data_IF_263566217494
#
_entry.id   IF_263566217494
#
_cell.length_a   1.000
_cell.length_b   1.000
_cell.length_c   1.000
_cell.angle_alpha   90.00
_cell.angle_beta   90.00
_cell.angle_gamma   90.00
#
_symmetry.space_group_name_H-M   'P 1'
#
loop_
_entity.id
_entity.type
_entity.pdbx_description
1 polymer ?
#
# COMPACT_ATOMS: atom_id res chain seq x y z
N UNK A 1 -11.26 9.00 7.11
CA UNK A 1 -10.01 10.38 6.41
C UNK A 1 -9.22 9.74 7.32
N UNK A 2 -8.19 9.37 7.17
CA UNK A 2 -6.86 9.16 7.84
C UNK A 2 -6.21 10.33 7.60
N UNK A 3 -5.24 10.55 8.35
CA UNK A 3 -4.63 12.48 8.12
C UNK A 3 -4.10 12.09 7.20
N UNK A 4 -3.35 10.83 6.29
CA UNK A 4 -2.62 10.98 5.05
C UNK A 4 -3.58 11.24 4.03
N UNK A 5 -5.21 10.62 4.14
CA UNK A 5 -5.86 10.99 3.03
C UNK A 5 -6.40 12.31 2.99
N UNK A 6 -7.00 13.32 3.88
CA UNK A 6 -7.21 14.62 3.75
C UNK A 6 -6.02 15.55 3.69
N UNK A 7 -4.40 15.48 3.29
CA UNK A 7 -3.59 16.12 3.62
C UNK A 7 -3.72 16.93 2.18
N UNK A 8 -3.79 15.93 1.11
CA UNK A 8 -3.59 16.36 -0.20
C UNK A 8 -4.62 17.66 -0.34
N UNK A 9 -5.93 17.16 -0.04
CA UNK A 9 -6.95 18.12 -0.26
C UNK A 9 -7.45 19.17 0.48
N UNK A 10 -6.47 19.38 1.75
CA UNK A 10 -6.67 20.18 2.58
C UNK A 10 -4.98 21.40 1.89
N UNK A 11 -4.62 21.10 1.65
CA UNK A 11 -3.13 21.77 1.33
C UNK A 11 -4.00 22.36 -0.39
N UNK A 12 -4.36 21.91 -1.14
CA UNK A 12 -5.01 22.30 -2.32
C UNK A 12 -6.54 23.50 -1.78
N UNK A 13 -6.74 23.15 -0.68
CA UNK A 13 -8.03 24.48 -0.41
C UNK A 13 -7.41 25.39 0.32
N UNK A 14 -5.97 25.28 0.85
CA UNK A 14 -5.33 26.51 0.98
C UNK A 14 -4.53 26.88 0.61
N UNK A 15 -4.38 27.02 -0.69
CA UNK A 15 -3.14 27.16 -1.62
C UNK A 15 -4.41 28.55 -2.90
N UNK A 16 -3.89 29.76 -2.72
CA UNK A 16 -4.67 30.31 -3.15
C UNK A 16 -4.65 30.66 -4.55
N UNK A 17 -3.75 29.77 -5.10
CA UNK A 17 -3.59 29.80 -6.59
C UNK A 17 -4.53 28.20 -7.41
N UNK A 18 -3.90 27.98 -8.34
CA UNK A 18 -4.89 27.01 -9.21
C UNK A 18 -4.07 25.55 -8.71
N UNK A 19 -4.71 24.42 -8.40
CA UNK A 19 -4.22 23.22 -7.73
C UNK A 19 -4.72 22.37 -8.57
N UNK A 20 -3.90 21.05 -9.15
CA UNK A 20 -4.62 19.85 -8.94
C UNK A 20 -3.77 18.80 -8.30
N UNK A 21 -4.52 18.03 -8.02
CA UNK A 21 -3.92 16.68 -7.57
C UNK A 21 -4.23 15.49 -8.35
N UNK A 22 -3.00 14.67 -9.07
CA UNK A 22 -3.03 13.39 -9.24
C UNK A 22 -2.12 12.50 -9.13
N UNK A 23 -3.01 11.31 -9.63
CA UNK A 23 -2.13 9.90 -8.65
C UNK A 23 -2.30 8.88 -10.01
N UNK A 24 -0.81 8.27 -10.19
CA UNK A 24 -0.73 7.58 -11.26
C UNK A 24 -1.04 6.00 -11.02
N UNK A 25 -1.81 5.95 -11.88
CA UNK A 25 -2.79 4.61 -11.80
C UNK A 25 -1.92 3.45 -13.30
N UNK A 26 -1.11 3.63 -14.18
CA UNK A 26 -0.21 2.81 -14.85
C UNK A 26 -0.59 3.30 -16.07
N UNK A 27 -1.46 4.67 -16.45
CA UNK A 27 -1.85 5.18 -17.81
C UNK A 27 -1.32 6.39 -17.47
N UNK A 28 -0.55 6.96 -18.61
CA UNK A 28 -0.02 7.99 -18.45
C UNK A 28 -0.99 9.54 -19.41
N UNK A 29 -1.55 8.80 -20.64
CA UNK A 29 -2.25 9.85 -20.99
C UNK A 29 -3.69 9.96 -19.98
N UNK A 30 -4.10 8.99 -19.20
CA UNK A 30 -5.22 9.74 -17.85
C UNK A 30 -4.40 10.14 -17.26
N UNK A 31 -3.18 10.00 -16.84
CA UNK A 31 -3.00 11.05 -15.72
C UNK A 31 -2.53 12.77 -16.30
N UNK A 32 -2.22 12.82 -17.40
CA UNK A 32 -2.37 14.18 -17.73
C UNK A 32 -3.33 14.52 -18.23
N UNK A 33 -4.49 13.42 -18.89
CA UNK A 33 -5.44 14.35 -18.97
C UNK A 33 -6.34 14.82 -17.75
N UNK A 34 -6.16 14.25 -16.45
CA UNK A 34 -7.06 14.08 -15.12
C UNK A 34 -6.50 14.93 -14.90
N UNK A 35 -4.90 15.85 -15.15
CA UNK A 35 -4.40 17.07 -14.38
C UNK A 35 -5.00 18.45 -15.06
N UNK A 36 -4.85 17.87 -16.79
CA UNK A 36 -5.60 19.18 -17.64
C UNK A 36 -7.06 19.32 -17.36
N UNK A 37 -7.49 18.49 -17.21
CA UNK A 37 -9.32 18.84 -16.83
C UNK A 37 -9.34 19.68 -15.13
N UNK A 38 -8.51 19.24 -14.45
CA UNK A 38 -8.74 20.08 -13.44
C UNK A 38 -7.99 21.30 -13.05
N UNK A 39 -6.82 21.78 -14.06
CA UNK A 39 -6.47 22.45 -14.55
C UNK A 39 -7.59 23.82 -15.52
N UNK A 40 -8.80 22.96 -15.71
CA UNK A 40 -9.29 23.89 -17.15
C UNK A 40 -8.60 24.26 -18.70
N UNK A 41 -7.43 23.11 -18.53
CA UNK A 41 -6.61 23.34 -19.70
C UNK A 41 -7.46 21.98 -20.86
N UNK A 42 -7.28 22.77 -22.04
CA UNK A 42 -8.10 22.09 -23.34
C UNK A 42 -7.55 20.59 -23.27
N UNK A 43 -8.42 19.30 -23.80
CA UNK A 43 -7.69 18.15 -23.90
C UNK A 43 -8.09 17.49 -25.25
N UNK A 44 -8.74 18.71 -26.13
CA UNK A 44 -9.35 18.31 -27.84
C UNK A 44 -8.45 19.34 -28.26
N UNK A 45 -7.89 18.65 -29.73
CA UNK A 45 -7.41 20.22 -30.63
C UNK A 45 -8.91 20.98 -30.86
N UNK A 46 -8.27 21.57 -32.06
CA UNK A 46 -9.15 22.57 -32.68
C UNK A 46 -10.89 21.50 -33.38
N UNK A 47 -9.84 20.56 -33.84
CA UNK A 47 -11.03 19.90 -34.91
C UNK A 47 -11.74 18.07 -33.77
N UNK A 48 -11.59 18.44 -32.60
CA UNK A 48 -12.46 18.07 -31.44
C UNK A 48 -11.82 16.84 -31.58
N UNK A 49 -10.41 16.56 -31.56
CA UNK A 49 -9.58 15.09 -31.14
C UNK A 49 -8.93 14.89 -29.89
N UNK A 50 -8.84 14.03 -29.58
CA UNK A 50 -8.20 14.23 -27.90
C UNK A 50 -6.67 14.09 -28.69
N UNK A 51 -6.22 14.94 -27.36
CA UNK A 51 -4.50 15.29 -27.42
C UNK A 51 -3.77 14.18 -27.37
N UNK A 52 -2.75 13.99 -27.24
CA UNK A 52 -1.67 13.19 -27.75
C UNK A 52 -0.69 13.09 -26.00
N UNK A 53 -0.40 12.19 -25.58
CA UNK A 53 0.42 12.16 -24.55
C UNK A 53 1.41 13.19 -24.21
N UNK A 54 2.30 13.75 -25.55
CA UNK A 54 3.00 14.42 -25.80
C UNK A 54 2.69 15.83 -25.58
N UNK A 55 1.65 15.90 -26.80
CA UNK A 55 1.01 17.09 -26.79
C UNK A 55 0.51 17.75 -25.76
N UNK A 56 -0.22 16.79 -24.79
CA UNK A 56 -0.66 17.34 -23.40
C UNK A 56 -0.03 18.08 -22.29
N UNK A 57 1.08 16.84 -22.24
CA UNK A 57 2.34 17.30 -21.55
C UNK A 57 3.06 19.25 -21.96
N UNK A 58 2.83 18.88 -23.48
CA UNK A 58 3.27 20.46 -23.85
C UNK A 58 2.53 21.79 -23.34
N UNK A 59 0.70 20.96 -23.97
CA UNK A 59 -0.29 21.96 -23.67
C UNK A 59 -0.10 22.58 -21.93
N UNK A 60 -0.03 21.69 -21.07
CA UNK A 60 -0.29 21.66 -19.69
C UNK A 60 1.26 22.68 -19.13
N UNK A 61 2.56 22.08 -19.86
CA UNK A 61 3.71 22.83 -19.47
C UNK A 61 3.53 24.40 -19.50
N UNK A 62 2.80 24.85 -21.00
CA UNK A 62 2.74 26.09 -21.43
C UNK A 62 1.72 26.67 -20.79
N UNK A 63 0.18 26.61 -20.09
CA UNK A 63 -0.66 26.83 -19.22
C UNK A 63 -0.64 26.79 -18.12
N UNK A 64 1.13 25.94 -17.30
CA UNK A 64 0.60 26.40 -15.82
C UNK A 64 2.17 27.54 -16.01
N UNK A 65 1.64 27.98 -14.38
CA UNK A 65 2.69 29.19 -14.22
C UNK A 65 3.35 28.93 -12.91
N UNK A 66 3.92 29.97 -11.87
CA UNK A 66 4.31 30.17 -10.29
C UNK A 66 3.39 30.11 -9.69
N UNK A 67 2.41 30.17 -9.74
CA UNK A 67 1.38 30.19 -8.84
C UNK A 67 -0.26 28.84 -9.16
N UNK A 68 0.76 27.91 -9.76
CA UNK A 68 0.25 26.46 -10.27
C UNK A 68 0.68 25.76 -9.05
N UNK A 69 -0.18 25.35 -8.40
CA UNK A 69 0.43 23.84 -6.96
C UNK A 69 0.07 22.36 -8.04
N UNK A 70 1.13 21.56 -8.50
CA UNK A 70 0.34 20.09 -8.53
C UNK A 70 0.97 19.10 -6.98
N UNK A 71 -0.36 18.81 -7.10
CA UNK A 71 0.05 17.57 -5.71
C UNK A 71 0.10 16.17 -6.04
N UNK A 72 0.89 15.42 -5.70
CA UNK A 72 0.95 13.76 -5.87
C UNK A 72 0.96 13.15 -4.44
N UNK A 73 -0.23 12.74 -3.80
CA UNK A 73 -0.56 11.18 -3.35
C UNK A 73 0.72 10.58 -3.09
N UNK A 74 0.82 10.04 -4.45
CA UNK A 74 1.68 8.49 -4.44
C UNK A 74 2.87 8.98 -5.03
N UNK A 75 4.08 9.68 -5.10
CA UNK A 75 5.19 10.22 -5.42
C UNK A 75 5.58 9.01 -5.87
N UNK A 76 5.96 7.69 -5.05
CA UNK A 76 6.63 6.99 -5.50
C UNK A 76 6.01 6.29 -6.75
N UNK A 77 4.89 6.01 -7.09
CA UNK A 77 4.45 5.37 -8.21
C UNK A 77 5.03 6.49 -9.96
N UNK A 78 5.60 7.74 -9.25
CA UNK A 78 5.98 8.50 -10.61
C UNK A 78 6.66 7.76 -11.59
N UNK A 79 6.57 7.76 -12.68
CA UNK A 79 7.51 6.74 -13.87
C UNK A 79 8.80 8.07 -14.26
N UNK A 80 9.99 7.74 -14.50
CA UNK A 80 10.84 8.32 -15.06
C UNK A 80 11.18 9.46 -15.80
N UNK A 81 9.41 9.18 -16.59
CA UNK A 81 9.82 10.27 -17.30
C UNK A 81 8.39 11.33 -17.51
N UNK A 82 7.69 11.02 -16.43
CA UNK A 82 7.26 12.27 -15.56
C UNK A 82 7.93 12.60 -14.55
N UNK A 83 8.87 12.29 -13.79
CA UNK A 83 10.01 12.81 -13.09
C UNK A 83 10.36 13.87 -13.91
N UNK A 84 11.23 13.53 -15.25
CA UNK A 84 12.08 14.73 -16.21
C UNK A 84 11.09 15.41 -16.03
N UNK A 85 9.72 15.47 -16.51
CA UNK A 85 8.89 16.37 -17.04
C UNK A 85 8.68 17.56 -16.03
N UNK A 86 8.64 16.98 -14.20
CA UNK A 86 8.10 17.69 -13.96
C UNK A 86 9.49 18.42 -12.88
N UNK A 87 10.16 18.21 -13.35
CA UNK A 87 12.05 19.04 -13.49
C UNK A 87 11.41 20.32 -13.79
N UNK A 88 11.50 20.36 -15.35
CA UNK A 88 11.57 20.90 -16.24
C UNK A 88 10.23 22.01 -15.90
N UNK A 89 8.88 21.73 -15.15
CA UNK A 89 8.35 22.35 -14.69
C UNK A 89 9.00 23.23 -13.45
N UNK A 90 9.07 22.59 -12.32
CA UNK A 90 10.31 23.08 -11.55
C UNK A 90 10.88 24.29 -11.25
N UNK A 91 11.85 23.76 -12.78
CA UNK A 91 12.58 24.97 -13.09
C UNK A 91 11.72 26.31 -13.96
N UNK A 92 10.76 26.00 -14.91
CA UNK A 92 9.55 26.93 -14.38
C UNK A 92 9.01 28.23 -13.46
N UNK A 93 9.59 27.28 -12.46
CA UNK A 93 9.05 27.89 -11.20
C UNK A 93 7.34 27.51 -10.81
N UNK A 94 6.69 26.23 -11.29
CA UNK A 94 5.70 25.37 -10.70
C UNK A 94 6.06 24.72 -9.57
N UNK A 95 5.29 25.12 -8.54
CA UNK A 95 4.83 24.72 -6.68
C UNK A 95 4.32 23.15 -6.93
N UNK A 96 5.45 22.23 -6.92
CA UNK A 96 5.15 20.77 -6.68
C UNK A 96 5.48 20.14 -5.44
N UNK A 97 3.88 19.37 -4.66
CA UNK A 97 4.31 18.66 -3.30
C UNK A 97 3.99 17.28 -3.94
N UNK A 98 4.70 16.53 -3.32
CA UNK A 98 5.07 15.13 -3.65
C UNK A 98 4.96 14.93 -2.00
N UNK A 99 3.94 13.53 -1.48
CA UNK A 99 3.73 12.00 -0.90
C UNK A 99 4.36 11.24 -1.10
N UNK A 100 5.30 10.74 -0.10
CA UNK A 100 6.41 9.49 -0.30
C UNK A 100 6.21 8.55 1.48
N UNK A 101 5.79 7.34 1.75
CA UNK A 101 5.98 7.06 2.77
C UNK A 101 7.38 6.66 3.26
N UNK A 102 8.24 6.64 1.89
CA UNK A 102 9.47 6.25 1.80
C UNK A 102 10.26 7.20 0.89
N UNK A 103 11.34 8.47 1.87
CA UNK A 103 12.04 9.03 0.33
C UNK A 103 12.55 8.39 -0.52
N UNK A 104 12.60 9.03 -1.45
CA UNK A 104 13.52 8.39 -2.82
C UNK A 104 14.83 9.70 -2.98
N UNK A 105 15.62 8.73 -2.59
CA UNK A 105 16.96 9.65 -2.83
C UNK A 105 17.34 10.01 -4.12
N UNK A 106 16.56 10.11 -5.00
CA UNK A 106 16.70 10.21 -6.57
C UNK A 106 15.94 11.06 -7.24
N UNK A 107 16.66 12.12 -8.27
CA UNK A 107 15.63 12.69 -9.40
C UNK A 107 15.84 13.83 -8.79
N UNK A 108 14.36 14.45 -9.18
CA UNK A 108 13.58 15.59 -8.67
C UNK A 108 13.18 15.60 -7.01
N UNK A 109 13.52 14.43 -6.24
CA UNK A 109 13.42 14.54 -5.03
C UNK A 109 14.37 14.69 -4.36
N UNK A 110 15.71 14.88 -4.74
CA UNK A 110 16.85 15.51 -4.19
C UNK A 110 17.04 16.92 -4.16
N UNK A 111 15.95 17.91 -4.99
CA UNK A 111 16.08 19.33 -4.91
C UNK A 111 14.66 19.79 -4.26
N UNK A 112 13.20 18.58 -3.93
CA UNK A 112 12.64 18.66 -3.17
C UNK A 112 12.95 19.32 -1.50
N UNK A 113 12.37 20.52 -1.08
CA UNK A 113 11.94 20.33 0.12
C UNK A 113 11.39 19.38 1.17
N UNK A 114 12.51 19.04 1.77
CA UNK A 114 11.63 17.20 2.70
C UNK A 114 11.25 17.65 4.19
N UNK A 115 9.91 17.32 3.94
CA UNK A 115 9.47 17.78 5.27
C UNK A 115 9.07 16.48 5.93
N UNK A 116 9.38 15.99 6.76
CA UNK A 116 9.35 14.49 7.88
C UNK A 116 7.65 14.65 8.57
N UNK A 117 6.13 14.10 8.01
CA UNK A 117 5.42 14.36 8.89
C UNK A 117 6.02 12.79 10.62
N UNK A 118 5.43 13.55 11.86
CA UNK A 118 5.54 13.24 12.76
C UNK A 118 4.23 11.79 12.93
N UNK A 119 4.32 10.61 13.50
CA UNK A 119 3.25 10.05 13.83
C UNK A 119 1.95 10.59 15.41
N UNK A 120 1.25 10.34 14.44
CA UNK A 120 -0.01 11.30 15.37
C UNK A 120 0.07 10.62 17.03
N UNK A 121 0.13 11.90 17.56
CA UNK A 121 -0.04 11.42 19.32
C UNK A 121 -0.80 10.43 19.55
N UNK A 122 -1.00 9.60 20.81
CA UNK A 122 -2.12 9.13 21.37
C UNK A 122 -3.44 9.68 21.77
N UNK A 123 -3.17 10.88 22.37
CA UNK A 123 -4.50 12.10 22.04
C UNK A 123 -5.07 12.36 20.53
N UNK A 124 -4.65 12.38 19.48
CA UNK A 124 -4.93 12.74 18.55
C UNK A 124 -5.70 10.59 17.96
N UNK A 125 -5.09 9.70 18.42
CA UNK A 125 -5.79 9.00 18.09
C UNK A 125 -7.15 8.07 18.78
N UNK A 126 -6.88 8.68 20.26
CA UNK A 126 -8.21 8.72 21.16
C UNK A 126 -9.22 9.62 20.55
N UNK A 127 -9.17 10.78 20.13
CA UNK A 127 -10.27 11.74 19.64
C UNK A 127 -10.68 10.93 18.18
N UNK A 128 -9.71 10.38 17.33
CA UNK A 128 -10.07 9.89 16.14
C UNK A 128 -11.00 8.44 16.60
N UNK A 129 -11.24 7.81 17.36
CA UNK A 129 -11.95 6.86 17.85
C UNK A 129 -13.02 7.40 18.82
N UNK A 130 -12.80 8.43 19.70
CA UNK A 130 -14.13 9.04 19.70
C UNK A 130 -15.12 9.34 18.70
N UNK A 131 -14.63 10.25 18.08
CA UNK A 131 -14.82 11.12 16.88
C UNK A 131 -15.73 9.61 15.72
N UNK A 132 -15.15 8.59 15.81
CA UNK A 132 -15.51 7.25 14.92
C UNK A 132 -16.85 6.78 15.93
N UNK A 133 -17.09 6.43 16.93
CA UNK A 133 -18.10 6.29 18.09
C UNK A 133 -18.79 6.85 17.84
N UNK A 134 -19.01 8.27 17.99
CA UNK A 134 -19.97 9.29 18.19
C UNK A 134 -21.12 9.15 16.67
N UNK A 135 -20.20 9.31 15.73
CA UNK A 135 -20.65 8.23 14.35
C UNK A 135 -21.35 7.03 14.11
N UNK A 136 -21.03 6.16 14.83
CA UNK A 136 -21.56 5.07 14.71
C UNK A 136 -22.88 5.07 15.76
N UNK A 137 -23.30 6.09 16.50
CA UNK A 137 -23.65 6.34 18.14
C UNK A 137 -23.54 5.33 19.00
N UNK A 138 -22.32 4.56 19.29
CA UNK A 138 -22.02 3.89 19.95
C UNK A 138 -21.17 4.66 20.95
N UNK A 139 -21.85 4.41 22.44
CA UNK A 139 -21.61 4.56 24.06
C UNK A 139 -20.58 3.72 24.11
N UNK A 140 -18.84 4.30 23.81
CA UNK A 140 -18.37 3.67 24.41
C UNK A 140 -17.35 4.18 25.64
N UNK A 141 -17.65 2.72 27.07
CA UNK A 141 -17.35 3.73 28.39
C UNK A 141 -15.94 3.72 28.01
N UNK A 142 -14.91 4.83 28.94
CA UNK A 142 -13.77 5.53 28.53
C UNK A 142 -13.12 4.69 28.75
N UNK A 143 -12.85 3.29 30.30
CA UNK A 143 -12.11 1.94 30.16
C UNK A 143 -11.84 1.37 29.28
N UNK A 144 -13.34 0.93 28.23
CA UNK A 144 -13.44 0.27 26.99
C UNK A 144 -12.31 0.75 25.94
N UNK A 145 -12.59 2.16 25.67
CA UNK A 145 -11.92 2.58 24.99
C UNK A 145 -10.15 2.60 25.35
N UNK A 146 -10.20 2.70 26.50
CA UNK A 146 -8.47 2.68 27.14
C UNK A 146 -7.92 0.88 26.55
N UNK A 147 -8.80 0.16 26.35
CA UNK A 147 -8.36 -1.28 26.38
C UNK A 147 -8.15 -1.27 24.62
N UNK A 148 -8.78 -0.64 23.58
CA UNK A 148 -9.04 -0.79 22.52
C UNK A 148 -7.80 0.37 22.02
N UNK A 149 -7.44 1.38 22.18
CA UNK A 149 -6.28 2.09 22.18
C UNK A 149 -4.69 1.39 21.80
N UNK A 150 -4.38 0.70 23.08
CA UNK A 150 -2.66 0.12 22.28
C UNK A 150 -3.34 -1.08 21.08
N UNK A 151 -4.98 -1.49 20.87
CA UNK A 151 -4.89 -2.45 19.60
C UNK A 151 -4.60 -1.25 17.97
N UNK A 152 -5.24 -0.27 18.39
CA UNK A 152 -4.97 0.63 17.21
C UNK A 152 -3.34 1.12 16.75
N UNK A 153 -2.43 1.01 17.83
CA UNK A 153 -1.28 1.59 17.73
C UNK A 153 -1.48 3.08 17.48
N UNK A 154 -0.23 3.58 16.45
CA UNK A 154 -0.45 5.06 16.10
C UNK A 154 -0.96 5.42 14.84
N UNK A 155 -1.77 5.00 14.44
CA UNK A 155 -2.61 4.66 13.10
C UNK A 155 -4.15 5.26 13.32
N UNK A 156 -4.48 6.61 13.14
CA UNK A 156 -5.89 6.93 12.78
C UNK A 156 -6.80 5.90 12.27
N UNK A 157 -6.07 5.17 10.80
CA UNK A 157 -6.99 4.30 10.51
C UNK A 157 -7.21 3.09 10.83
N UNK A 158 -6.27 2.41 11.66
CA UNK A 158 -6.70 1.55 12.38
C UNK A 158 -7.96 1.30 14.09
N UNK A 159 -7.43 2.67 13.97
CA UNK A 159 -8.26 3.35 15.29
C UNK A 159 -9.39 3.28 15.16
N UNK A 160 -9.85 3.47 13.90
CA UNK A 160 -11.50 3.58 14.08
C UNK A 160 -11.61 2.48 13.11
N UNK A 161 -11.51 1.79 12.28
CA UNK A 161 -11.71 0.28 11.69
C UNK A 161 -11.62 -0.43 13.19
N UNK A 162 -10.76 -0.71 14.46
CA UNK A 162 -11.12 -0.83 15.70
C UNK A 162 -12.67 -0.73 16.35
N UNK A 163 -13.05 0.47 16.23
CA UNK A 163 -14.24 1.39 17.36
C UNK A 163 -15.31 0.52 15.96
N UNK A 164 -15.30 0.45 14.85
CA UNK A 164 -16.12 0.23 13.88
C UNK A 164 -16.51 -1.62 14.01
N UNK A 165 -15.31 -2.47 13.94
CA UNK A 165 -15.72 -3.54 15.00
C UNK A 165 -16.10 -3.88 15.97
N UNK A 166 -15.51 -3.06 17.00
CA UNK A 166 -16.28 -3.08 18.26
C UNK A 166 -17.69 -2.84 18.18
N UNK A 167 -18.63 -1.90 17.18
CA UNK A 167 -19.34 -1.78 17.22
C UNK A 167 -20.32 -2.89 16.13
N UNK A 168 -19.97 -3.86 15.53
CA UNK A 168 -20.44 -5.03 15.21
C UNK A 168 -19.93 -6.29 16.09
N UNK A 169 -19.58 -5.88 17.24
CA UNK A 169 -19.48 -6.93 18.05
C UNK A 169 -18.20 -8.46 17.73
N UNK A 170 -17.39 -7.75 16.71
CA UNK A 170 -16.54 -8.57 16.41
C UNK A 170 -15.41 -7.89 17.45
N UNK A 171 -14.94 -9.78 18.39
CA UNK A 171 -13.78 -9.36 19.42
C UNK A 171 -12.59 -8.42 18.61
N UNK A 172 -11.90 -7.56 18.92
CA UNK A 172 -10.97 -6.72 18.52
C UNK A 172 -9.48 -7.46 18.79
N UNK A 173 -9.53 -8.64 20.13
CA UNK A 173 -8.57 -9.49 19.95
C UNK A 173 -7.74 -9.79 18.66
N UNK A 174 -8.30 -9.89 17.64
CA UNK A 174 -7.87 -10.30 16.59
C UNK A 174 -7.28 -9.72 15.10
N UNK A 175 -7.52 -8.32 15.64
CA UNK A 175 -6.77 -7.67 15.48
C UNK A 175 -4.99 -7.56 15.18
N UNK A 176 -4.44 -7.98 15.96
CA UNK A 176 -3.12 -8.72 15.69
C UNK A 176 -2.66 -9.02 14.04
N UNK A 177 -2.88 -8.70 13.26
CA UNK A 177 -2.35 -8.76 11.74
C UNK A 177 -1.09 -10.49 11.97
N UNK A 178 -0.92 -10.61 12.41
CA UNK A 178 -0.55 -12.45 12.59
C UNK A 178 -1.79 -13.07 12.47
N UNK A 179 -2.49 -13.53 10.97
CA UNK A 179 -2.40 -14.46 10.89
C UNK A 179 -1.51 -15.03 11.11
N UNK A 180 -1.44 -16.28 12.32
CA UNK A 180 -0.91 -17.00 13.13
C UNK A 180 -0.95 -18.19 12.45
N UNK A 181 -0.30 -18.16 11.06
CA UNK A 181 0.30 -18.99 10.18
C UNK A 181 0.93 -20.06 11.27
N UNK A 182 -0.16 -21.26 11.54
CA UNK A 182 0.29 -22.80 11.73
C UNK A 182 1.17 -23.28 10.87
N UNK A 183 2.65 -23.26 11.31
CA UNK A 183 3.62 -23.71 10.79
C UNK A 183 3.70 -25.17 10.66
N UNK A 184 3.01 -26.10 10.12
CA UNK A 184 2.66 -27.33 9.88
C UNK A 184 3.88 -28.64 9.24
N UNK A 185 5.08 -27.20 8.65
CA UNK A 185 6.16 -27.50 8.31
C UNK A 185 7.23 -28.67 9.13
N UNK A 186 6.96 -28.72 10.54
CA UNK A 186 7.74 -29.18 11.63
C UNK A 186 7.16 -30.92 11.04
N UNK A 187 5.67 -30.64 11.32
CA UNK A 187 5.12 -32.03 11.31
C UNK A 187 5.02 -32.82 10.20
N UNK A 188 5.57 -32.30 8.75
CA UNK A 188 5.83 -32.92 8.09
C UNK A 188 7.13 -33.36 7.69
N UNK A 189 8.11 -32.66 7.94
CA UNK A 189 9.67 -33.02 8.45
C UNK A 189 9.70 -33.95 8.84
N UNK A 190 9.03 -34.10 10.28
CA UNK A 190 8.98 -35.53 11.18
C UNK A 190 8.00 -36.76 10.50
N UNK A 191 7.54 -36.58 9.61
CA UNK A 191 6.94 -37.67 9.39
C UNK A 191 7.62 -38.22 7.46
N UNK A 192 8.37 -37.38 6.77
CA UNK A 192 9.66 -37.91 6.19
C UNK A 192 10.54 -38.02 6.95
N UNK A 193 11.22 -37.71 7.89
CA UNK A 193 12.33 -38.13 8.61
C UNK A 193 11.71 -39.50 8.88
N UNK A 194 10.64 -40.19 9.45
CA UNK A 194 9.86 -41.62 9.84
C UNK A 194 10.40 -42.25 8.25
N UNK A 195 9.72 -42.25 7.27
CA UNK A 195 9.59 -42.82 6.15
C UNK A 195 11.31 -43.01 5.74
N UNK A 196 12.09 -41.87 6.09
CA UNK A 196 13.37 -42.13 5.72
C UNK A 196 14.28 -43.30 6.77
N UNK A 197 14.13 -43.36 7.82
CA UNK A 197 14.54 -44.54 8.86
C UNK A 197 13.66 -45.95 8.61
N UNK A 198 12.64 -45.94 8.12
CA UNK A 198 12.11 -47.37 7.09
C UNK A 198 12.68 -47.93 6.15
N UNK A 199 12.92 -46.78 5.28
CA UNK A 199 14.22 -47.04 4.27
C UNK A 199 15.04 -47.78 4.42
N UNK A 200 16.26 -47.61 5.46
CA UNK A 200 17.31 -47.51 6.02
C UNK A 200 17.54 -49.01 6.77
N UNK A 201 15.94 -48.94 7.48
CA UNK A 201 15.56 -50.39 8.44
C UNK A 201 15.45 -51.68 7.25
N UNK A 202 15.18 -51.31 6.29
CA UNK A 202 15.04 -52.38 5.01
C UNK A 202 16.01 -52.18 4.17
N UNK A 203 16.86 -51.49 4.12
CA UNK A 203 18.03 -52.05 3.46
C UNK A 203 18.89 -53.18 4.63
N UNK A 204 18.98 -52.43 6.05
CA UNK A 204 19.34 -53.18 7.37
C UNK A 204 18.58 -54.59 7.75
N UNK A 205 17.27 -55.49 7.24
CA UNK A 205 16.30 -56.32 7.29
C UNK A 205 17.08 -57.53 5.95
N UNK A 206 17.42 -56.27 4.59
CA UNK A 206 17.78 -57.33 3.72
C UNK A 206 16.37 -57.48 2.35
N UNK A 207 15.56 -56.60 2.92
CA UNK A 207 13.95 -56.67 2.08
C UNK A 207 13.96 -55.56 1.65
N UNK A 208 14.33 -55.86 -0.01
CA UNK A 208 14.55 -54.78 -0.77
C UNK A 208 12.89 -53.90 -1.18
N UNK A 209 11.68 -54.76 -0.95
CA UNK A 209 10.10 -54.12 -0.76
C UNK A 209 10.31 -53.40 0.24
N UNK A 210 10.59 -53.47 1.16
CA UNK A 210 10.21 -52.26 2.19
C UNK A 210 11.87 -50.78 1.91
N UNK A 211 12.68 -50.94 1.20
CA UNK A 211 13.98 -50.34 1.09
C UNK A 211 13.02 -49.27 -0.17
N UNK A 212 12.55 -49.99 -1.01
CA UNK A 212 11.97 -49.36 -2.50
C UNK A 212 10.86 -48.47 -1.76
N UNK A 213 9.54 -49.27 -1.18
CA UNK A 213 8.44 -48.90 -0.98
C UNK A 213 8.72 -47.02 0.05
N UNK A 214 9.46 -47.16 1.05
CA UNK A 214 10.10 -46.40 1.89
C UNK A 214 11.30 -44.95 0.99
N UNK A 215 11.36 -45.74 -0.18
CA UNK A 215 12.17 -44.63 -1.01
C UNK A 215 11.12 -43.95 -2.11
N UNK A 216 10.07 -44.50 -2.45
CA UNK A 216 8.93 -44.05 -3.29
C UNK A 216 7.84 -42.65 -2.47
N UNK A 217 7.64 -43.53 -1.06
CA UNK A 217 6.91 -42.60 -0.46
C UNK A 217 7.68 -41.20 0.26
N UNK A 218 8.74 -41.26 0.75
CA UNK A 218 9.93 -40.03 0.67
C UNK A 218 9.68 -38.58 -0.81
N UNK A 219 9.96 -39.51 -2.26
CA UNK A 219 9.76 -38.57 -2.65
C UNK A 219 8.37 -38.40 -3.37
N UNK A 220 7.34 -38.93 -3.21
CA UNK A 220 6.07 -38.63 -3.10
C UNK A 220 5.82 -37.52 -2.43
N UNK A 221 6.33 -37.81 -1.24
CA UNK A 221 6.36 -36.27 -0.15
C UNK A 221 6.99 -35.10 0.02
N UNK A 222 8.22 -35.40 -1.02
CA UNK A 222 8.66 -34.71 -1.44
C UNK A 222 8.08 -33.50 -2.45
N UNK A 223 7.68 -34.16 -3.39
CA UNK A 223 6.75 -33.36 -4.55
C UNK A 223 5.54 -32.66 -4.06
N UNK A 224 4.69 -33.54 -3.30
CA UNK A 224 3.47 -32.52 -2.39
C UNK A 224 3.85 -31.58 -1.82
N UNK A 225 5.47 -31.55 -1.01
CA UNK A 225 5.64 -30.15 -0.45
C UNK A 225 6.13 -29.20 -1.50
N UNK A 226 6.94 -29.47 -2.59
CA UNK A 226 7.04 -28.44 -3.58
C UNK A 226 5.79 -28.16 -4.38
N UNK A 227 4.55 -29.32 -4.52
CA UNK A 227 3.78 -28.33 -4.87
C UNK A 227 2.80 -27.42 -4.35
N UNK A 228 2.69 -27.58 -2.44
CA UNK A 228 1.94 -26.93 -1.83
C UNK A 228 2.52 -25.88 -1.24
N UNK A 229 4.34 -25.43 -1.87
CA UNK A 229 4.89 -24.73 -1.82
C UNK A 229 4.79 -23.62 -2.52
N UNK A 230 4.40 -24.28 -3.76
CA UNK A 230 3.56 -23.21 -4.90
C UNK A 230 2.14 -22.71 -4.63
N UNK A 231 1.75 -23.15 -3.57
CA UNK A 231 -0.07 -22.34 -3.66
C UNK A 231 0.77 -20.89 -2.72
N UNK A 232 1.09 -20.24 -3.13
CA UNK A 232 0.77 -18.43 -2.61
C UNK A 232 2.46 -17.36 -2.71
N UNK A 233 2.54 -17.48 -4.27
CA UNK A 233 2.32 -16.10 -4.65
C UNK A 233 1.21 -15.05 -4.70
N UNK A 234 0.93 -14.98 -3.47
CA UNK A 234 -0.36 -13.92 -2.99
C UNK A 234 0.39 -12.64 -3.24
N UNK A 235 -0.15 -11.96 -5.28
CA UNK A 235 0.32 -10.63 -5.24
C UNK A 235 0.13 -10.12 -4.14
N UNK A 236 0.64 -8.93 -3.73
CA UNK A 236 0.03 -8.04 -2.78
C UNK A 236 -0.82 -7.09 -3.73
N UNK A 237 -2.01 -6.94 -3.46
CA UNK A 237 -3.13 -5.50 -4.17
C UNK A 237 -1.97 -4.67 -3.37
N UNK A 238 -1.27 -3.92 -3.85
CA UNK A 238 -0.46 -2.88 -3.30
C UNK A 238 1.36 -2.13 -4.28
N UNK A 239 1.54 -3.56 -4.78
CA UNK A 239 2.67 -3.19 -5.53
C UNK A 239 2.35 -2.97 -7.36
#
# INVERSE_FOLDING_TARGET
MGLAEGLPEAIANQFDGDSAIATYKGSGKKFFASIAQQLDIPTENEDGKALSMDALKEEIAINLNSDTLLIFPEAKRLTTGIRYWLEDLMESGVKVCAFAVVNSKRDIFLEMLEVELELPSDRTIREAMQDEAAKLNLNISPSRLAALQPLAGRSPVIARQTIRREALGLNPDKITGHSQYLDITPIIMAALALLGVLKFWGMASGDRTLYIIGGCAIMVGLCFRYLGKVSGSKKKLGE
#
